data_IF_935279687110
#
_entry.id   IF_935279687110
#
_cell.length_a   1.000
_cell.length_b   1.000
_cell.length_c   1.000
_cell.angle_alpha   90.00
_cell.angle_beta   90.00
_cell.angle_gamma   90.00
#
_symmetry.space_group_name_H-M   'P 1'
#
loop_
_entity.id
_entity.type
_entity.pdbx_description
1 polymer ?
#
# COMPACT_ATOMS: atom_id res chain seq x y z
N UNK A 1 50.24 3.00 31.78
CA UNK A 1 50.68 0.82 32.42
C UNK A 1 50.30 0.68 31.22
N UNK A 2 50.99 0.77 29.81
CA UNK A 2 52.11 -0.16 29.25
C UNK A 2 51.19 -1.39 28.63
N UNK A 3 51.54 -2.07 27.44
CA UNK A 3 52.18 -2.26 26.98
C UNK A 3 51.89 -1.99 25.59
N UNK A 4 52.35 -1.82 24.51
CA UNK A 4 52.64 -2.06 23.12
C UNK A 4 52.96 -3.60 23.12
N UNK A 5 53.10 -4.49 21.81
CA UNK A 5 54.02 -5.13 21.04
C UNK A 5 53.95 -4.92 19.59
N UNK A 6 54.24 -4.43 19.16
CA UNK A 6 54.97 -4.63 17.42
C UNK A 6 55.14 -5.86 17.24
N UNK A 7 55.19 -6.85 16.25
CA UNK A 7 55.82 -7.97 15.45
C UNK A 7 56.61 -7.66 13.79
N UNK A 8 57.70 -7.35 14.12
CA UNK A 8 58.29 -6.79 12.49
C UNK A 8 58.06 -8.28 11.46
N UNK A 9 58.33 -7.68 10.61
CA UNK A 9 58.39 -8.59 9.30
C UNK A 9 59.99 -9.22 8.72
N UNK A 10 59.78 -10.30 8.43
CA UNK A 10 61.24 -10.83 7.52
C UNK A 10 60.47 -11.34 6.40
N UNK A 11 61.29 -10.66 5.37
CA UNK A 11 61.05 -10.97 3.84
C UNK A 11 62.25 -12.42 3.54
N UNK A 12 61.84 -13.30 3.25
CA UNK A 12 63.45 -13.98 2.65
C UNK A 12 63.12 -14.29 0.71
N UNK A 13 64.33 -13.56 0.55
CA UNK A 13 64.79 -13.82 -0.59
C UNK A 13 64.95 -15.31 -1.17
N UNK A 14 64.34 -16.33 -1.87
CA UNK A 14 65.38 -17.78 -2.62
C UNK A 14 65.22 -17.31 -4.06
N UNK A 15 66.50 -17.29 -4.31
CA UNK A 15 67.28 -17.41 -5.57
C UNK A 15 67.01 -18.77 -6.10
N UNK A 16 66.81 -18.98 -7.53
CA UNK A 16 66.72 -20.38 -7.61
C UNK A 16 67.12 -20.08 -9.41
N UNK A 17 68.49 -20.66 -9.72
CA UNK A 17 68.99 -20.42 -10.84
C UNK A 17 68.67 -21.26 -11.89
N UNK A 18 68.23 -20.71 -13.02
CA UNK A 18 68.74 -21.74 -14.42
C UNK A 18 69.34 -22.96 -14.98
N UNK A 19 68.58 -24.10 -14.41
CA UNK A 19 69.58 -24.87 -15.53
C UNK A 19 68.58 -25.45 -16.90
N UNK A 20 69.01 -25.09 -18.25
CA UNK A 20 68.28 -25.48 -19.61
C UNK A 20 68.27 -26.73 -19.95
N UNK A 21 67.59 -27.46 -20.31
CA UNK A 21 67.56 -29.14 -20.98
C UNK A 21 66.71 -28.80 -21.66
N UNK A 22 67.45 -29.28 -23.32
CA UNK A 22 66.57 -28.97 -24.58
C UNK A 22 66.08 -30.41 -24.53
N UNK A 23 64.88 -30.87 -24.85
CA UNK A 23 64.48 -31.94 -25.81
C UNK A 23 63.48 -31.87 -26.48
N UNK A 24 63.60 -32.11 -27.62
CA UNK A 24 62.81 -31.71 -28.82
C UNK A 24 62.03 -32.83 -28.67
N UNK A 25 60.54 -32.81 -28.35
CA UNK A 25 59.42 -33.71 -28.54
C UNK A 25 58.39 -33.36 -29.51
N UNK A 26 57.88 -33.70 -30.35
CA UNK A 26 57.13 -33.67 -31.57
C UNK A 26 55.65 -33.13 -30.80
N UNK A 27 55.35 -31.81 -31.51
CA UNK A 27 53.70 -30.80 -31.56
C UNK A 27 52.94 -31.58 -32.13
N UNK A 28 51.75 -33.04 -31.60
CA UNK A 28 50.68 -33.12 -32.05
C UNK A 28 49.83 -32.20 -31.82
N UNK A 29 49.30 -31.43 -32.60
CA UNK A 29 48.16 -30.30 -32.34
C UNK A 29 46.68 -31.39 -31.89
N UNK A 30 46.52 -31.27 -30.93
CA UNK A 30 45.65 -31.67 -30.28
C UNK A 30 45.10 -29.89 -30.03
N UNK A 31 43.93 -29.86 -30.81
CA UNK A 31 42.74 -28.82 -30.69
C UNK A 31 42.45 -28.69 -28.90
N UNK A 32 42.79 -28.01 -28.43
CA UNK A 32 42.28 -28.02 -26.96
C UNK A 32 41.07 -26.96 -27.37
N UNK A 33 39.67 -27.69 -27.59
CA UNK A 33 38.51 -26.70 -27.59
C UNK A 33 38.75 -26.31 -25.80
N UNK A 34 38.74 -24.99 -25.53
CA UNK A 34 38.77 -24.14 -24.80
C UNK A 34 36.61 -23.91 -24.59
N UNK A 35 36.36 -24.27 -23.56
CA UNK A 35 34.93 -24.46 -23.54
C UNK A 35 34.92 -22.88 -23.66
N UNK A 36 33.76 -22.78 -24.80
CA UNK A 36 33.74 -21.11 -24.75
C UNK A 36 32.67 -20.67 -23.60
N UNK A 37 33.26 -19.43 -22.87
CA UNK A 37 32.50 -19.41 -21.60
C UNK A 37 31.23 -18.78 -22.51
N UNK A 38 30.51 -18.50 -22.13
CA UNK A 38 28.95 -18.48 -22.17
C UNK A 38 28.90 -16.93 -22.44
N UNK A 39 28.39 -16.24 -23.36
CA UNK A 39 28.77 -15.17 -23.77
C UNK A 39 27.43 -14.30 -22.70
N UNK A 40 27.70 -13.48 -21.99
CA UNK A 40 27.40 -12.70 -20.97
C UNK A 40 25.81 -12.11 -21.60
N UNK A 41 24.61 -12.93 -21.09
CA UNK A 41 23.21 -12.33 -21.80
C UNK A 41 23.40 -10.83 -22.08
N UNK A 42 22.30 -10.31 -23.23
CA UNK A 42 22.56 -9.16 -23.95
C UNK A 42 21.43 -8.06 -23.79
N UNK A 43 20.18 -9.37 -23.40
CA UNK A 43 18.76 -8.48 -23.45
C UNK A 43 17.63 -9.41 -22.82
N UNK A 44 17.59 -8.88 -21.46
CA UNK A 44 16.90 -9.84 -20.12
C UNK A 44 15.07 -9.06 -20.16
N UNK A 45 14.48 -10.24 -20.67
CA UNK A 45 13.10 -10.21 -20.27
C UNK A 45 12.49 -10.83 -19.18
N UNK A 46 11.74 -10.47 -17.65
CA UNK A 46 11.07 -11.21 -17.23
C UNK A 46 12.14 -12.00 -16.55
N UNK A 47 13.72 -11.40 -16.36
CA UNK A 47 14.18 -12.07 -15.83
C UNK A 47 15.05 -13.47 -16.81
N UNK A 48 14.79 -13.43 -17.80
CA UNK A 48 14.74 -14.46 -18.78
C UNK A 48 15.74 -14.14 -20.04
N UNK A 49 17.09 -14.64 -20.11
CA UNK A 49 17.59 -14.26 -21.02
C UNK A 49 16.89 -14.75 -22.51
N UNK A 50 16.68 -13.64 -23.34
CA UNK A 50 15.67 -13.70 -24.73
C UNK A 50 16.63 -13.24 -25.65
N UNK A 51 18.13 -13.44 -26.06
CA UNK A 51 19.13 -13.37 -26.87
C UNK A 51 18.75 -14.19 -27.86
N UNK A 52 17.94 -15.51 -27.91
CA UNK A 52 18.02 -16.25 -28.54
C UNK A 52 16.23 -17.05 -28.98
N UNK A 53 15.35 -16.29 -28.08
CA UNK A 53 14.04 -16.44 -27.93
C UNK A 53 13.39 -15.47 -28.97
N UNK A 54 12.38 -15.43 -29.46
CA UNK A 54 10.99 -14.31 -30.21
C UNK A 54 10.30 -14.11 -28.93
N UNK A 55 9.74 -13.41 -28.64
CA UNK A 55 8.73 -12.68 -27.61
C UNK A 55 7.85 -12.20 -28.25
N UNK A 56 6.21 -13.08 -28.24
CA UNK A 56 5.41 -12.39 -28.69
C UNK A 56 4.19 -11.76 -26.88
N UNK A 57 3.76 -10.63 -27.52
CA UNK A 57 2.76 -10.36 -26.33
C UNK A 57 1.52 -10.42 -26.64
N UNK A 58 0.60 -10.84 -25.96
CA UNK A 58 -0.65 -10.99 -25.95
C UNK A 58 -1.48 -10.19 -24.87
N UNK A 59 -3.29 -10.47 -25.44
CA UNK A 59 -4.22 -9.97 -24.01
C UNK A 59 -5.02 -10.77 -23.68
N UNK A 60 -5.91 -11.20 -22.99
CA UNK A 60 -7.00 -12.26 -22.44
C UNK A 60 -8.30 -11.42 -23.35
N UNK A 61 -8.84 -12.08 -24.01
CA UNK A 61 -9.92 -11.27 -24.55
C UNK A 61 -11.27 -11.78 -24.08
N UNK A 62 -12.22 -11.11 -24.55
CA UNK A 62 -13.57 -11.34 -24.06
C UNK A 62 -13.69 -12.98 -24.35
N UNK A 63 -14.19 -14.19 -23.46
CA UNK A 63 -14.42 -15.20 -23.49
C UNK A 63 -13.22 -16.39 -23.20
N UNK A 64 -11.85 -15.68 -22.92
CA UNK A 64 -10.79 -16.43 -23.12
C UNK A 64 -10.87 -17.09 -21.35
N UNK A 65 -10.79 -18.41 -21.66
CA UNK A 65 -9.85 -19.10 -20.04
C UNK A 65 -8.51 -19.61 -20.32
N UNK A 66 -8.05 -20.01 -19.48
CA UNK A 66 -6.72 -20.41 -19.39
C UNK A 66 -6.70 -21.47 -20.56
N UNK A 67 -7.72 -22.63 -20.08
CA UNK A 67 -7.65 -24.24 -21.57
C UNK A 67 -7.76 -23.18 -22.88
N UNK A 68 -8.83 -22.53 -23.14
CA UNK A 68 -8.81 -22.02 -24.74
C UNK A 68 -7.42 -20.99 -24.88
N UNK A 69 -6.63 -19.69 -24.28
CA UNK A 69 -5.41 -19.81 -24.29
C UNK A 69 -4.80 -20.58 -24.80
N UNK A 70 -4.29 -21.82 -23.75
CA UNK A 70 -3.22 -22.95 -23.96
C UNK A 70 -3.73 -23.64 -25.41
N UNK A 71 -5.11 -23.75 -25.37
CA UNK A 71 -5.02 -24.76 -26.75
C UNK A 71 -5.02 -23.81 -28.09
N UNK A 72 -4.98 -22.38 -28.17
CA UNK A 72 -4.65 -21.99 -28.96
C UNK A 72 -2.91 -22.01 -29.59
N UNK A 73 -2.22 -21.85 -28.15
CA UNK A 73 -0.83 -21.90 -28.29
C UNK A 73 -0.45 -23.67 -28.63
N UNK A 74 -1.42 -24.36 -28.97
CA UNK A 74 -1.29 -26.00 -29.55
C UNK A 74 -0.67 -26.56 -28.60
N UNK A 75 -1.19 -26.49 -26.89
CA UNK A 75 -1.11 -26.87 -26.00
C UNK A 75 -2.60 -28.76 -25.84
N UNK A 76 -1.85 -29.90 -25.50
CA UNK A 76 -2.99 -30.56 -25.48
C UNK A 76 -4.23 -30.64 -24.10
N UNK A 77 -4.53 -31.05 -24.03
CA UNK A 77 -5.82 -31.45 -22.76
C UNK A 77 -4.59 -31.50 -21.75
N UNK A 78 -3.64 -32.33 -21.21
CA UNK A 78 -3.08 -32.75 -20.59
C UNK A 78 -1.83 -32.17 -20.34
N UNK A 79 -1.22 -31.40 -21.25
CA UNK A 79 0.10 -30.13 -20.55
C UNK A 79 -0.71 -29.56 -20.42
N UNK A 80 -1.97 -28.67 -20.58
CA UNK A 80 -2.95 -27.51 -20.37
C UNK A 80 -3.04 -27.62 -18.91
N UNK A 81 -3.56 -28.94 -18.43
CA UNK A 81 -3.77 -29.28 -17.21
C UNK A 81 -2.28 -29.33 -16.05
N UNK A 82 -1.37 -29.46 -16.75
CA UNK A 82 -0.25 -29.60 -15.94
C UNK A 82 0.26 -28.16 -15.60
N UNK A 83 -0.02 -27.10 -16.85
CA UNK A 83 0.61 -25.99 -17.01
C UNK A 83 -0.27 -25.24 -15.81
N UNK A 84 -1.67 -25.65 -15.60
CA UNK A 84 -3.38 -24.72 -14.83
C UNK A 84 -2.45 -25.23 -13.48
N UNK A 85 -2.24 -26.65 -12.93
CA UNK A 85 -1.37 -26.81 -11.59
C UNK A 85 -0.59 -26.00 -11.16
N UNK A 86 0.51 -25.94 -12.19
CA UNK A 86 1.86 -25.63 -11.95
C UNK A 86 1.52 -23.47 -11.60
N UNK A 87 0.61 -23.09 -12.19
CA UNK A 87 0.45 -21.74 -12.14
C UNK A 87 -0.45 -21.49 -10.83
N UNK A 88 -1.47 -22.47 -10.92
CA UNK A 88 -2.63 -22.24 -9.51
C UNK A 88 -1.91 -21.16 -8.37
N UNK A 89 -0.61 -22.07 -7.25
CA UNK A 89 -0.37 -21.37 -6.11
C UNK A 89 0.03 -19.89 -6.61
N UNK A 90 0.36 -19.30 -7.52
CA UNK A 90 0.85 -17.89 -8.13
C UNK A 90 -0.11 -17.12 -8.12
N UNK A 91 -0.98 -17.59 -9.57
CA UNK A 91 -1.81 -16.81 -10.36
C UNK A 91 -2.69 -18.20 -10.59
N UNK A 92 -3.98 -18.38 -9.75
CA UNK A 92 -5.34 -19.17 -10.11
C UNK A 92 -5.76 -18.55 -11.24
N UNK A 93 -6.02 -19.83 -12.14
CA UNK A 93 -6.70 -19.25 -13.55
C UNK A 93 -8.40 -18.67 -13.21
N UNK A 94 -8.88 -18.63 -12.14
CA UNK A 94 -10.75 -18.19 -11.31
C UNK A 94 -10.04 -16.52 -11.77
N UNK A 95 -8.94 -15.91 -11.47
CA UNK A 95 -8.46 -14.27 -11.37
C UNK A 95 -8.05 -14.07 -12.73
N UNK A 96 -8.07 -14.83 -13.69
CA UNK A 96 -7.54 -14.10 -14.88
C UNK A 96 -8.52 -13.48 -15.60
N UNK A 97 -8.77 -12.17 -15.96
CA UNK A 97 -9.34 -10.88 -15.91
C UNK A 97 -8.94 -10.69 -17.63
N UNK A 98 -10.13 -10.05 -18.65
CA UNK A 98 -10.68 -9.35 -19.99
C UNK A 98 -9.18 -8.45 -19.87
N UNK A 99 -8.27 -8.16 -20.18
CA UNK A 99 -7.22 -7.54 -20.52
C UNK A 99 -6.22 -7.90 -19.61
N UNK A 100 -5.77 -8.61 -19.53
CA UNK A 100 -4.70 -9.40 -18.74
C UNK A 100 -3.44 -9.32 -19.27
N UNK A 101 -2.58 -8.99 -19.60
CA UNK A 101 -1.51 -9.48 -20.61
C UNK A 101 -0.75 -11.02 -19.91
N UNK A 102 -0.14 -11.43 -21.52
CA UNK A 102 0.76 -12.97 -21.62
C UNK A 102 1.76 -12.80 -22.38
N UNK A 103 2.53 -13.02 -22.16
CA UNK A 103 4.00 -13.49 -23.61
C UNK A 103 4.28 -14.69 -23.34
N UNK A 104 4.20 -15.10 -25.11
CA UNK A 104 5.27 -16.42 -25.23
C UNK A 104 6.17 -16.31 -25.71
N UNK A 105 7.47 -17.22 -25.12
CA UNK A 105 8.65 -16.82 -25.91
C UNK A 105 9.02 -18.25 -26.37
N UNK A 106 9.32 -18.16 -27.62
CA UNK A 106 9.34 -19.18 -28.41
C UNK A 106 11.05 -19.53 -28.72
N UNK A 107 11.46 -20.52 -29.21
CA UNK A 107 13.30 -20.48 -29.79
C UNK A 107 13.06 -20.02 -30.72
N UNK A 108 14.14 -19.38 -31.53
CA UNK A 108 14.34 -18.72 -32.54
C UNK A 108 15.00 -19.54 -33.46
N UNK A 109 14.11 -20.65 -33.73
CA UNK A 109 14.51 -21.65 -35.10
C UNK A 109 13.19 -22.18 -35.83
N UNK A 110 13.58 -23.11 -36.69
CA UNK A 110 12.65 -23.67 -37.46
C UNK A 110 11.25 -24.60 -36.55
N UNK A 111 11.53 -24.71 -34.82
CA UNK A 111 10.76 -25.74 -34.26
C UNK A 111 9.80 -24.41 -33.77
N UNK A 112 10.01 -23.50 -33.65
CA UNK A 112 9.32 -22.48 -32.62
C UNK A 112 8.62 -22.56 -31.62
N UNK A 113 9.35 -23.74 -30.45
CA UNK A 113 9.30 -24.33 -29.77
C UNK A 113 9.13 -23.30 -28.18
N UNK A 114 7.64 -23.51 -27.82
CA UNK A 114 7.54 -22.28 -26.80
C UNK A 114 8.36 -23.04 -25.67
N UNK A 115 9.38 -22.16 -24.95
CA UNK A 115 9.93 -22.12 -24.25
C UNK A 115 9.64 -22.09 -22.44
N UNK A 116 8.70 -20.62 -23.17
CA UNK A 116 7.77 -20.10 -21.65
C UNK A 116 7.18 -19.25 -21.61
N UNK A 117 6.03 -20.01 -20.74
CA UNK A 117 4.99 -18.75 -20.99
C UNK A 117 4.76 -17.28 -19.88
N UNK A 118 4.51 -16.82 -19.53
CA UNK A 118 4.58 -15.42 -18.79
C UNK A 118 3.38 -14.63 -18.45
N UNK A 119 2.33 -14.74 -17.40
CA UNK A 119 1.41 -13.82 -17.38
C UNK A 119 1.53 -13.22 -16.44
N UNK A 120 0.94 -11.55 -16.83
CA UNK A 120 1.13 -10.17 -16.05
C UNK A 120 -0.42 -10.08 -15.13
N UNK A 121 -0.77 -10.74 -14.15
CA UNK A 121 -1.73 -10.31 -13.35
C UNK A 121 -1.72 -9.22 -12.86
N UNK A 122 -0.67 -7.82 -13.02
CA UNK A 122 -0.37 -6.96 -12.54
C UNK A 122 0.00 -6.22 -13.25
N UNK A 123 0.45 -4.67 -13.65
CA UNK A 123 1.58 -4.08 -14.27
C UNK A 123 2.95 -4.38 -13.72
N UNK A 124 3.04 -4.60 -12.36
CA UNK A 124 4.14 -4.58 -11.69
C UNK A 124 4.78 -6.88 -11.43
N UNK A 125 3.35 -7.58 -11.47
CA UNK A 125 3.69 -8.81 -10.79
C UNK A 125 3.77 -9.62 -12.05
N UNK A 126 4.41 -11.12 -12.19
CA UNK A 126 4.29 -11.65 -13.36
C UNK A 126 4.43 -13.16 -12.89
N UNK A 127 4.08 -14.05 -13.47
CA UNK A 127 4.49 -15.49 -13.11
C UNK A 127 4.83 -16.10 -14.51
N UNK A 128 5.81 -16.72 -14.21
CA UNK A 128 6.62 -17.40 -15.57
C UNK A 128 6.31 -19.09 -15.15
N UNK A 129 6.49 -19.54 -16.40
CA UNK A 129 6.18 -21.10 -16.79
C UNK A 129 7.20 -21.37 -17.53
N UNK A 130 8.00 -22.33 -16.95
CA UNK A 130 9.17 -23.16 -17.69
C UNK A 130 8.60 -24.13 -18.09
N UNK A 131 9.08 -24.24 -19.38
CA UNK A 131 8.26 -25.32 -20.33
C UNK A 131 9.80 -25.88 -20.88
N UNK A 132 11.06 -25.75 -20.87
CA UNK A 132 11.94 -26.87 -21.28
C UNK A 132 12.57 -27.87 -20.79
N UNK A 133 11.93 -28.34 -19.54
CA UNK A 133 12.41 -29.62 -18.72
C UNK A 133 11.59 -30.62 -18.86
N UNK A 134 11.64 -32.01 -18.55
CA UNK A 134 10.90 -32.71 -18.54
C UNK A 134 9.86 -32.87 -17.03
N UNK A 135 10.04 -31.81 -16.18
CA UNK A 135 9.42 -31.66 -15.61
C UNK A 135 9.07 -29.57 -15.00
N UNK A 136 7.99 -29.75 -15.65
CA UNK A 136 7.47 -28.11 -15.58
C UNK A 136 7.58 -27.19 -14.48
N UNK A 137 8.09 -26.38 -14.39
CA UNK A 137 7.98 -25.36 -12.97
C UNK A 137 7.49 -24.24 -13.28
N UNK A 138 7.10 -23.67 -12.32
CA UNK A 138 6.77 -22.30 -12.03
C UNK A 138 7.02 -21.07 -10.97
N UNK A 139 7.15 -20.05 -11.30
CA UNK A 139 7.43 -18.81 -10.28
C UNK A 139 7.14 -17.51 -10.57
N UNK A 140 6.59 -16.58 -9.36
CA UNK A 140 6.12 -15.43 -9.35
C UNK A 140 7.59 -15.12 -9.05
N UNK A 141 7.48 -13.72 -9.43
CA UNK A 141 8.18 -12.80 -9.28
C UNK A 141 7.75 -10.98 -9.81
N UNK A 142 8.46 -9.90 -9.46
CA UNK A 142 7.89 -8.55 -9.91
C UNK A 142 9.22 -7.88 -10.65
N UNK A 143 8.41 -6.73 -11.73
CA UNK A 143 9.24 -5.98 -12.42
C UNK A 143 9.88 -5.00 -11.32
N UNK A 144 11.03 -4.40 -11.82
CA UNK A 144 11.86 -3.69 -10.65
C UNK A 144 10.92 -2.68 -10.97
N UNK A 145 10.74 -1.28 -9.85
CA UNK A 145 9.76 -0.05 -9.80
C UNK A 145 10.87 0.60 -9.47
N UNK A 146 10.67 2.10 -10.15
CA UNK A 146 11.64 3.27 -9.86
C UNK A 146 10.44 4.30 -9.45
N UNK A 147 10.99 4.86 -8.40
CA UNK A 147 10.04 5.89 -7.82
C UNK A 147 10.84 7.01 -8.55
N UNK A 148 9.53 8.39 -8.89
CA UNK A 148 9.88 9.57 -9.44
C UNK A 148 9.14 10.86 -8.77
N UNK A 149 10.29 11.82 -7.96
CA UNK A 149 9.76 12.34 -7.38
C UNK A 149 8.99 13.53 -8.03
N UNK A 150 8.24 14.01 -7.76
CA UNK A 150 7.31 15.52 -8.47
C UNK A 150 7.10 15.86 -7.43
N UNK A 151 6.67 17.41 -8.07
CA UNK A 151 6.41 18.63 -7.30
C UNK A 151 4.82 19.47 -8.27
N UNK A 152 3.69 19.63 -7.33
CA UNK A 152 2.72 20.12 -7.73
C UNK A 152 2.07 20.79 -6.72
N UNK A 153 1.48 21.95 -7.31
CA UNK A 153 1.28 23.25 -6.46
C UNK A 153 -0.47 23.54 -7.17
N UNK A 154 -1.03 24.37 -6.27
CA UNK A 154 -2.27 25.24 -7.05
C UNK A 154 -3.34 26.00 -6.35
N UNK A 155 -3.33 27.18 -6.95
CA UNK A 155 -4.39 27.53 -6.12
C UNK A 155 -6.34 27.31 -6.35
N UNK A 156 -6.84 26.83 -5.68
CA UNK A 156 -8.07 26.22 -5.96
C UNK A 156 -9.47 27.67 -6.24
N UNK A 157 -9.88 27.58 -7.59
CA UNK A 157 -10.96 28.01 -8.38
C UNK A 157 -12.43 27.41 -7.94
N UNK A 158 -12.63 26.09 -7.94
CA UNK A 158 -13.64 25.67 -8.09
C UNK A 158 -13.61 24.10 -6.91
N UNK A 159 -12.89 23.31 -6.96
CA UNK A 159 -12.54 21.81 -5.81
C UNK A 159 -11.41 21.53 -6.18
N UNK A 160 -10.80 21.10 -5.09
CA UNK A 160 -9.50 20.20 -4.59
C UNK A 160 -9.35 19.47 -5.86
N UNK A 161 -10.27 18.90 -6.38
CA UNK A 161 -9.70 17.62 -7.39
C UNK A 161 -9.87 18.58 -8.64
N UNK A 162 -10.52 18.99 -9.31
CA UNK A 162 -10.54 19.79 -10.34
C UNK A 162 -9.45 20.59 -10.35
N UNK A 163 -8.35 21.49 -9.00
CA UNK A 163 -6.82 22.10 -8.90
C UNK A 163 -5.94 20.95 -9.24
N UNK A 164 -6.06 19.78 -8.78
CA UNK A 164 -5.31 18.71 -9.11
C UNK A 164 -5.25 18.43 -10.52
N UNK A 165 -6.01 18.50 -10.71
CA UNK A 165 -6.34 17.66 -12.50
C UNK A 165 -6.00 18.98 -12.64
N UNK A 166 -6.06 20.47 -13.37
CA UNK A 166 -5.29 21.42 -13.52
C UNK A 166 -3.81 21.84 -13.53
N UNK A 167 -3.52 21.32 -12.27
CA UNK A 167 -1.89 21.07 -11.97
C UNK A 167 -1.26 20.26 -12.54
N UNK A 168 -1.73 19.36 -13.52
CA UNK A 168 -1.44 18.03 -14.26
C UNK A 168 -1.24 17.02 -13.53
N UNK A 169 -1.33 16.76 -11.94
CA UNK A 169 -1.20 15.73 -11.24
C UNK A 169 -2.54 15.17 -11.71
N UNK A 170 -2.30 13.42 -11.04
CA UNK A 170 -3.57 12.56 -10.87
C UNK A 170 -4.66 12.87 -9.73
N UNK A 171 -5.62 12.39 -10.18
CA UNK A 171 -7.08 13.30 -9.10
C UNK A 171 -7.01 11.92 -7.74
N UNK A 172 -5.82 10.89 -7.92
CA UNK A 172 -5.67 10.05 -6.65
C UNK A 172 -4.94 11.33 -5.46
N UNK A 173 -4.24 12.15 -5.38
CA UNK A 173 -3.88 13.26 -4.96
C UNK A 173 -4.61 13.84 -3.82
N UNK A 174 -5.72 14.27 -4.45
CA UNK A 174 -7.15 14.90 -4.02
C UNK A 174 -8.01 14.00 -3.03
N UNK A 175 -7.69 12.72 -2.87
CA UNK A 175 -8.17 11.37 -2.20
C UNK A 175 -7.31 11.68 -0.52
N UNK A 176 -5.58 10.96 -1.08
CA UNK A 176 -4.51 11.28 -0.39
C UNK A 176 -4.08 12.49 0.66
N UNK A 177 -4.29 13.60 -0.39
CA UNK A 177 -5.08 14.82 0.81
C UNK A 177 -5.62 14.63 2.24
N UNK A 178 -6.89 14.53 1.44
CA UNK A 178 -8.11 14.80 1.99
C UNK A 178 -7.80 13.93 2.81
N UNK A 179 -7.24 12.54 3.22
CA UNK A 179 -7.04 11.61 3.73
C UNK A 179 -6.26 12.15 5.13
N UNK A 180 -5.21 12.73 4.72
CA UNK A 180 -3.86 13.30 5.40
C UNK A 180 -4.43 14.52 6.67
N UNK A 181 -5.29 15.48 5.75
CA UNK A 181 -6.24 16.62 6.96
C UNK A 181 -7.55 16.53 6.64
N UNK A 182 -7.58 15.75 6.88
CA UNK A 182 -9.42 14.89 6.90
C UNK A 182 -9.89 15.57 8.28
N UNK A 183 -8.58 15.64 9.31
CA UNK A 183 -8.88 16.36 10.80
C UNK A 183 -8.43 17.91 11.23
N UNK A 184 -7.95 18.03 10.11
CA UNK A 184 -7.43 19.96 10.02
C UNK A 184 -8.16 20.23 9.30
N UNK A 185 -8.96 20.21 8.10
CA UNK A 185 -9.71 20.64 7.04
C UNK A 185 -11.26 20.49 6.66
N UNK A 186 -11.96 20.89 7.29
CA UNK A 186 -13.10 20.22 5.98
C UNK A 186 -13.36 20.98 4.65
N UNK A 187 -13.03 19.03 4.39
CA UNK A 187 -12.92 19.49 2.84
C UNK A 187 -14.63 19.59 1.81
N UNK A 188 -15.43 19.71 2.76
CA UNK A 188 -16.73 19.95 2.38
C UNK A 188 -17.07 21.77 2.29
N UNK A 189 -16.07 21.91 3.10
CA UNK A 189 -16.02 23.75 3.31
C UNK A 189 -14.50 24.75 2.82
N UNK A 190 -13.83 23.49 1.65
CA UNK A 190 -12.74 24.14 0.77
C UNK A 190 -13.48 25.32 -0.10
N UNK A 191 -12.91 26.05 -0.07
CA UNK A 191 -13.29 27.46 -1.31
C UNK A 191 -12.34 27.94 -2.39
N UNK A 192 -12.64 28.82 -3.24
CA UNK A 192 -12.03 29.69 -3.91
C UNK A 192 -11.04 30.65 -3.15
N UNK A 193 -9.99 30.44 -3.38
CA UNK A 193 -8.57 31.19 -3.15
C UNK A 193 -7.90 30.34 -1.56
N UNK A 194 -8.50 29.05 -1.41
CA UNK A 194 -7.47 27.97 -1.03
C UNK A 194 -6.62 27.56 -1.56
N UNK A 195 -5.09 26.73 -1.04
CA UNK A 195 -4.42 26.64 -2.13
C UNK A 195 -3.79 24.89 -1.13
N UNK A 196 -2.97 24.34 -1.92
CA UNK A 196 -2.22 23.12 -1.62
C UNK A 196 -0.67 23.50 -2.45
N UNK A 197 0.16 22.63 -1.74
CA UNK A 197 1.48 22.03 -3.07
C UNK A 197 2.16 21.14 -1.71
N UNK A 198 2.51 20.31 -2.47
CA UNK A 198 3.26 19.23 -2.26
C UNK A 198 4.25 17.73 -3.15
N UNK A 199 4.60 17.40 -2.37
CA UNK A 199 5.94 16.60 -3.21
C UNK A 199 5.13 15.27 -2.99
N UNK A 200 5.51 14.37 -4.04
CA UNK A 200 5.42 13.21 -3.87
C UNK A 200 5.80 12.15 -4.61
N UNK A 201 5.92 10.62 -4.81
CA UNK A 201 6.39 9.82 -5.18
C UNK A 201 5.48 9.18 -6.20
N UNK A 202 5.56 9.37 -7.35
CA UNK A 202 5.34 8.07 -8.56
C UNK A 202 6.13 7.05 -8.67
N UNK A 203 5.65 5.63 -8.46
CA UNK A 203 6.02 4.43 -9.06
C UNK A 203 5.65 4.09 -10.61
N UNK A 204 6.73 4.00 -11.27
CA UNK A 204 6.95 3.64 -12.59
C UNK A 204 7.53 1.52 -12.79
N UNK A 205 7.09 1.29 -13.41
CA UNK A 205 7.74 0.42 -14.72
C UNK A 205 8.32 0.68 -15.58
N UNK A 206 9.83 0.41 -15.75
CA UNK A 206 10.14 0.90 -17.05
C UNK A 206 10.49 2.90 -17.53
N UNK A 207 10.87 3.38 -16.40
CA UNK A 207 10.87 4.80 -16.46
C UNK A 207 9.25 4.99 -17.27
N UNK A 208 8.19 4.13 -17.99
CA UNK A 208 7.43 4.72 -19.02
C UNK A 208 5.89 4.45 -18.35
N UNK A 209 5.73 3.01 -17.74
CA UNK A 209 4.35 2.82 -17.18
C UNK A 209 4.16 3.33 -15.29
N UNK A 210 3.45 4.12 -15.68
CA UNK A 210 2.42 5.22 -14.15
C UNK A 210 2.08 3.30 -13.66
N UNK A 211 2.35 3.12 -12.43
CA UNK A 211 1.71 2.41 -11.53
C UNK A 211 0.50 3.05 -10.47
N UNK A 212 1.25 3.64 -9.42
CA UNK A 212 0.57 4.46 -8.76
C UNK A 212 1.32 5.78 -7.41
N UNK A 213 0.35 6.05 -7.16
CA UNK A 213 1.05 7.39 -6.30
C UNK A 213 2.11 6.49 -4.91
N UNK A 214 3.04 6.41 -4.95
CA UNK A 214 3.44 5.36 -3.77
C UNK A 214 3.35 5.71 -2.64
N UNK A 215 3.82 7.74 -2.71
CA UNK A 215 3.55 8.36 -1.29
C UNK A 215 3.53 9.60 -1.40
N UNK A 216 2.96 10.47 -0.32
CA UNK A 216 2.91 11.72 -0.61
C UNK A 216 4.36 12.23 0.50
N UNK A 217 5.37 12.94 0.55
CA UNK A 217 6.54 13.10 0.58
C UNK A 217 6.64 14.17 1.19
N UNK A 218 5.34 14.98 1.44
CA UNK A 218 5.59 16.23 2.31
C UNK A 218 4.24 17.03 1.78
N UNK A 219 3.53 17.64 2.03
CA UNK A 219 2.34 18.83 1.66
C UNK A 219 2.48 19.95 2.77
N UNK A 220 1.85 20.92 1.64
CA UNK A 220 1.19 22.39 2.83
C UNK A 220 -0.30 22.38 2.11
N UNK A 221 -1.46 22.29 3.00
CA UNK A 221 -2.53 23.01 2.71
C UNK A 221 -3.05 24.15 3.20
N UNK A 222 -3.38 24.80 2.39
CA UNK A 222 -4.09 26.76 2.64
C UNK A 222 -5.20 26.39 2.98
N UNK A 223 -5.77 26.91 4.12
CA UNK A 223 -7.37 27.10 3.92
C UNK A 223 -7.20 28.38 4.82
N UNK A 224 -8.03 29.12 4.29
CA UNK A 224 -8.69 30.35 4.70
C UNK A 224 -7.63 31.01 5.44
N UNK A 225 -6.31 31.55 4.63
CA UNK A 225 -5.44 31.97 5.12
C UNK A 225 -4.35 31.40 6.51
N UNK A 226 -4.51 30.05 7.03
CA UNK A 226 -3.96 28.99 7.56
C UNK A 226 -3.36 28.19 6.74
N UNK A 227 -1.70 28.14 7.00
CA UNK A 227 -1.42 26.81 6.73
C UNK A 227 -1.05 25.79 7.54
N UNK A 228 -1.63 24.88 7.16
CA UNK A 228 -1.19 22.91 7.59
C UNK A 228 -0.43 22.24 7.08
N UNK A 229 0.91 22.32 7.47
CA UNK A 229 1.83 21.32 6.94
C UNK A 229 1.91 19.68 7.54
N UNK A 230 2.68 19.32 6.24
CA UNK A 230 2.63 17.34 6.41
C UNK A 230 3.68 17.06 6.43
N UNK A 231 4.38 16.45 7.41
CA UNK A 231 5.79 16.40 7.27
C UNK A 231 5.71 14.46 7.81
N UNK A 232 5.95 13.60 6.63
CA UNK A 232 6.19 12.64 6.76
C UNK A 232 7.19 12.14 7.63
N UNK A 233 7.04 11.16 8.51
CA UNK A 233 7.98 11.04 9.92
C UNK A 233 7.99 9.32 9.96
N UNK A 234 8.69 8.67 10.41
CA UNK A 234 8.81 7.12 10.98
C UNK A 234 8.96 6.80 12.23
N UNK A 235 8.37 6.24 13.07
CA UNK A 235 8.12 6.22 14.23
C UNK A 235 7.85 4.58 14.79
N UNK A 236 8.18 3.67 15.54
CA UNK A 236 7.98 2.48 15.84
C UNK A 236 7.41 1.86 14.62
N UNK A 237 8.46 2.45 13.40
CA UNK A 237 8.06 1.20 12.03
C UNK A 237 6.19 1.50 11.42
N UNK A 238 5.90 2.65 11.73
CA UNK A 238 4.75 3.71 11.10
C UNK A 238 5.28 4.79 10.75
N UNK A 239 4.91 4.86 9.36
CA UNK A 239 5.17 6.52 8.88
C UNK A 239 3.71 7.14 8.87
N UNK A 240 3.85 7.89 9.97
CA UNK A 240 2.42 9.48 9.61
C UNK A 240 2.79 10.46 9.15
N UNK A 241 1.54 11.03 9.07
CA UNK A 241 1.89 13.09 9.23
C UNK A 241 2.32 13.72 10.29
N UNK A 242 2.58 14.53 10.61
CA UNK A 242 3.12 15.79 11.53
C UNK A 242 2.72 16.92 11.43
N UNK A 243 2.50 18.02 12.01
CA UNK A 243 2.56 19.53 11.92
C UNK A 243 4.45 19.40 12.55
N UNK A 244 4.36 21.25 12.40
CA UNK A 244 5.54 21.87 12.59
C UNK A 244 6.08 21.90 13.67
N UNK A 245 5.33 21.11 14.63
CA UNK A 245 5.24 21.11 16.29
C UNK A 245 5.64 19.30 16.87
N UNK A 246 5.41 18.70 15.67
CA UNK A 246 5.59 17.10 15.67
C UNK A 246 4.33 16.97 15.95
N UNK A 247 3.27 17.60 16.21
CA UNK A 247 1.99 16.74 16.50
C UNK A 247 1.28 15.76 15.70
N UNK A 248 0.71 14.80 15.18
CA UNK A 248 -0.02 13.82 14.36
C UNK A 248 -0.81 14.69 14.02
N UNK A 249 -0.92 15.28 12.87
CA UNK A 249 -2.52 15.08 11.81
C UNK A 249 -3.61 14.48 11.88
N UNK A 250 -3.18 12.73 12.37
CA UNK A 250 -3.53 12.34 12.62
C UNK A 250 -4.40 12.19 13.85
N UNK A 251 -5.73 12.23 14.01
CA UNK A 251 -6.66 11.91 14.92
C UNK A 251 -7.03 10.56 16.13
N UNK A 252 -6.80 10.24 17.20
CA UNK A 252 -6.40 8.92 17.99
C UNK A 252 -8.25 8.09 17.47
N UNK A 253 -9.21 8.93 16.50
CA UNK A 253 -10.17 8.61 16.70
C UNK A 253 -11.31 8.98 15.12
N UNK A 254 -11.85 8.21 14.60
CA UNK A 254 -12.60 8.27 13.65
C UNK A 254 -13.96 9.10 13.76
N UNK A 255 -14.19 9.82 12.96
CA UNK A 255 -15.59 10.65 13.39
C UNK A 255 -17.04 9.76 13.72
N UNK A 256 -17.10 8.65 12.94
CA UNK A 256 -18.04 7.39 12.94
C UNK A 256 -17.64 6.22 12.89
N UNK A 257 -18.08 4.82 13.03
CA UNK A 257 -17.61 3.75 12.87
C UNK A 257 -17.89 2.85 11.88
N UNK A 258 -18.76 3.91 11.05
CA UNK A 258 -19.04 3.21 9.28
C UNK A 258 -19.16 4.36 8.49
N UNK A 259 -18.64 3.97 6.81
CA UNK A 259 -18.97 5.00 5.99
C UNK A 259 -19.88 5.70 5.42
N UNK A 260 -20.72 4.80 5.09
CA UNK A 260 -22.49 5.21 5.17
C UNK A 260 -23.03 4.90 6.09
N UNK A 261 -24.04 6.14 6.40
CA UNK A 261 -25.12 5.72 7.47
C UNK A 261 -26.27 7.21 7.62
N UNK A 262 -26.86 6.77 8.16
CA UNK A 262 -28.12 8.02 8.77
C UNK A 262 -28.31 7.64 10.21
N UNK A 263 -28.11 8.65 10.99
CA UNK A 263 -28.24 8.74 12.47
C UNK A 263 -29.70 8.78 12.99
N UNK A 264 -29.80 7.49 13.66
CA UNK A 264 -31.58 7.17 13.44
C UNK A 264 -31.75 7.78 15.38
N UNK A 265 -30.58 7.82 15.94
CA UNK A 265 -30.96 8.09 17.64
C UNK A 265 -30.05 8.85 17.60
N UNK A 266 -29.89 9.89 18.52
CA UNK A 266 -28.86 10.82 19.27
C UNK A 266 -28.56 10.35 20.43
N UNK A 267 -27.65 10.75 21.12
CA UNK A 267 -27.18 10.68 22.76
C UNK A 267 -28.40 11.34 23.38
N UNK A 268 -29.11 10.47 24.45
CA UNK A 268 -29.93 11.76 25.27
C UNK A 268 -29.80 10.52 26.92
N UNK A 269 -29.98 11.75 27.37
CA UNK A 269 -30.29 11.48 29.35
C UNK A 269 -31.41 10.97 29.23
N UNK A 270 -32.67 11.43 28.33
CA UNK A 270 -33.71 10.94 28.90
C UNK A 270 -34.64 10.93 27.36
N UNK A 271 -34.69 9.84 26.76
CA UNK A 271 -35.26 9.63 25.65
C UNK A 271 -36.37 8.48 26.07
N UNK A 272 -37.65 8.64 25.32
CA UNK A 272 -38.86 7.39 25.00
C UNK A 272 -38.28 6.35 24.39
N UNK A 273 -38.30 5.37 24.98
CA UNK A 273 -37.77 4.07 24.22
C UNK A 273 -38.79 3.49 23.66
N UNK A 274 -38.55 2.80 22.05
CA UNK A 274 -40.00 2.70 21.31
C UNK A 274 -40.52 1.02 21.66
N UNK A 275 -39.26 0.65 21.51
CA UNK A 275 -40.03 -1.02 22.85
C UNK A 275 -40.43 -0.81 23.88
N UNK A 276 -39.82 -0.68 25.12
CA UNK A 276 -40.23 -0.54 26.43
C UNK A 276 -41.12 0.33 26.80
N UNK A 277 -41.31 1.29 25.59
CA UNK A 277 -42.55 2.31 26.01
C UNK A 277 -42.11 3.59 27.80
N UNK A 278 -41.31 3.24 27.79
CA UNK A 278 -40.33 4.17 28.71
C UNK A 278 -39.91 5.11 28.41
N UNK A 279 -39.95 6.20 29.67
CA UNK A 279 -37.90 7.06 29.18
C UNK A 279 -37.20 6.63 29.87
N UNK A 280 -36.08 6.13 29.21
CA UNK A 280 -34.76 5.73 29.39
C UNK A 280 -33.63 6.55 29.17
N UNK A 281 -32.09 6.52 29.76
CA UNK A 281 -31.26 7.14 28.93
C UNK A 281 -30.88 6.43 27.57
N UNK A 282 -30.33 6.53 26.32
CA UNK A 282 -29.71 6.26 25.71
C UNK A 282 -28.27 7.17 25.59
N UNK A 283 -27.25 6.22 26.19
CA UNK A 283 -25.84 6.75 26.40
C UNK A 283 -25.11 6.08 24.89
N UNK A 284 -25.43 6.34 23.70
CA UNK A 284 -24.91 6.17 22.29
C UNK A 284 -25.89 6.78 21.43
N UNK A 285 -25.36 6.32 19.92
CA UNK A 285 -25.52 6.91 18.71
C UNK A 285 -26.17 5.73 18.25
N UNK A 286 -27.41 5.45 17.66
CA UNK A 286 -27.69 4.46 16.66
C UNK A 286 -27.70 5.36 14.83
N UNK A 287 -26.68 4.86 14.53
CA UNK A 287 -26.55 4.01 13.25
C UNK A 287 -27.18 3.30 12.32
N UNK A 288 -28.07 3.89 11.69
CA UNK A 288 -29.02 3.24 10.45
C UNK A 288 -28.13 3.01 9.22
N UNK A 289 -27.58 1.44 8.86
CA UNK A 289 -27.48 1.10 8.18
C UNK A 289 -28.08 -0.40 7.61
N UNK A 290 -27.55 -1.02 6.50
CA UNK A 290 -28.17 -2.29 5.95
C UNK A 290 -27.33 -3.02 6.88
N UNK A 291 -28.05 -4.31 7.30
CA UNK A 291 -27.82 -5.32 7.73
C UNK A 291 -26.40 -5.69 6.90
N UNK A 292 -25.25 -6.12 7.29
CA UNK A 292 -23.92 -6.72 6.71
C UNK A 292 -23.20 -5.49 6.09
N UNK A 293 -23.58 -4.29 6.50
CA UNK A 293 -22.26 -3.23 6.23
C UNK A 293 -21.01 -3.30 7.04
N UNK A 294 -19.97 -2.77 6.74
CA UNK A 294 -18.76 -3.18 8.00
C UNK A 294 -18.79 -2.30 9.03
N UNK A 295 -18.20 -2.65 9.60
CA UNK A 295 -18.51 -1.53 11.13
C UNK A 295 -16.82 -1.55 11.09
N UNK A 296 -16.23 -0.17 10.98
CA UNK A 296 -14.81 -0.42 11.77
C UNK A 296 -14.74 0.42 13.56
N UNK A 297 -13.78 0.11 13.93
CA UNK A 297 -13.14 0.62 14.89
C UNK A 297 -13.06 2.46 14.56
N UNK A 298 -12.72 3.21 15.44
CA UNK A 298 -12.63 4.37 15.62
C UNK A 298 -11.35 4.54 16.04
N UNK A 299 -10.40 3.68 16.61
CA UNK A 299 -8.91 3.87 16.74
C UNK A 299 -8.49 2.66 16.93
N UNK A 300 -6.50 2.40 17.24
CA UNK A 300 -6.31 1.33 17.29
C UNK A 300 -6.97 1.07 19.00
N UNK A 301 -6.49 -0.29 19.17
CA UNK A 301 -7.02 -0.49 20.72
C UNK A 301 -7.01 -1.95 20.77
N UNK A 302 -7.55 -2.49 21.88
CA UNK A 302 -7.51 -3.91 21.64
C UNK A 302 -9.02 -4.22 22.74
N UNK A 303 -9.52 -5.22 21.77
CA UNK A 303 -10.80 -5.68 22.00
C UNK A 303 -10.76 -6.59 23.43
N UNK A 304 -11.77 -6.06 24.11
CA UNK A 304 -11.45 -6.65 25.96
C UNK A 304 -13.07 -7.11 25.97
N UNK A 305 -13.65 -7.23 24.99
CA UNK A 305 -14.84 -8.05 25.44
C UNK A 305 -15.85 -8.45 23.38
N UNK A 306 -15.61 -9.31 23.96
CA UNK A 306 -16.54 -10.12 22.79
C UNK A 306 -17.97 -10.96 23.13
N UNK A 307 -19.38 -10.40 23.24
CA UNK A 307 -20.34 -11.75 23.56
C UNK A 307 -21.60 -11.17 23.27
N UNK A 308 -22.17 -12.49 23.50
CA UNK A 308 -23.85 -11.92 23.05
C UNK A 308 -24.58 -11.56 24.22
N UNK A 309 -25.77 -10.52 24.03
CA UNK A 309 -26.60 -9.92 25.45
C UNK A 309 -27.63 -10.56 25.04
N UNK A 310 -28.82 -11.07 25.24
CA UNK A 310 -29.90 -11.47 25.38
C UNK A 310 -30.79 -10.46 25.69
N UNK A 311 -31.62 -9.99 24.84
CA UNK A 311 -32.77 -8.74 25.14
C UNK A 311 -31.92 -7.08 25.97
N UNK A 312 -30.71 -7.46 25.32
CA UNK A 312 -29.76 -6.04 25.50
C UNK A 312 -29.29 -6.02 24.31
N UNK A 313 -27.71 -5.71 24.14
CA UNK A 313 -26.92 -5.42 23.21
C UNK A 313 -26.54 -6.42 22.33
N UNK A 314 -27.33 -7.72 22.14
CA UNK A 314 -27.27 -9.13 21.05
C UNK A 314 -25.48 -9.16 21.13
N UNK A 315 -25.24 -9.09 19.42
CA UNK A 315 -23.94 -9.58 19.33
C UNK A 315 -23.41 -7.84 19.78
N UNK A 316 -22.09 -7.96 20.51
CA UNK A 316 -21.64 -6.48 20.90
C UNK A 316 -19.47 -7.04 20.95
N UNK A 317 -19.10 -5.82 20.66
CA UNK A 317 -17.92 -5.90 21.15
C UNK A 317 -17.19 -4.51 21.45
N UNK A 318 -16.47 -4.99 22.97
CA UNK A 318 -15.61 -3.40 23.59
C UNK A 318 -14.30 -3.55 23.32
N UNK A 319 -14.04 -2.29 22.84
CA UNK A 319 -12.47 -2.25 22.49
C UNK A 319 -12.31 -0.64 23.70
N UNK A 320 -10.90 -1.28 24.20
CA UNK A 320 -10.09 -0.40 24.74
C UNK A 320 -9.03 0.52 23.98
N UNK A 321 -8.96 1.47 23.78
CA UNK A 321 -8.18 2.64 22.93
C UNK A 321 -7.21 2.71 23.73
N UNK A 322 -7.42 3.21 24.91
CA UNK A 322 -6.12 3.20 26.06
C UNK A 322 -6.82 3.49 27.72
N UNK A 323 -5.64 4.40 28.39
CA UNK A 323 -6.28 4.45 29.86
C UNK A 323 -7.48 5.16 29.94
N UNK A 324 -8.34 5.33 29.06
CA UNK A 324 -9.30 6.61 29.11
C UNK A 324 -10.57 6.31 28.44
N UNK A 325 -9.71 5.79 26.87
CA UNK A 325 -11.29 5.89 26.25
C UNK A 325 -11.30 3.90 26.09
N UNK A 326 -12.70 4.09 26.15
CA UNK A 326 -13.26 2.41 25.31
C UNK A 326 -14.64 2.67 24.62
N UNK A 327 -14.83 2.12 23.69
CA UNK A 327 -15.82 1.70 22.95
C UNK A 327 -16.65 0.78 22.79
N UNK A 328 -17.69 0.56 22.42
CA UNK A 328 -18.96 -0.27 22.48
C UNK A 328 -20.02 -0.45 21.10
N UNK A 329 -19.61 -1.43 20.46
CA UNK A 329 -20.44 -1.74 19.39
C UNK A 329 -21.38 -3.18 19.40
N UNK A 330 -22.88 -2.42 19.80
CA UNK A 330 -23.67 -3.23 19.38
C UNK A 330 -24.88 -3.99 17.90
N UNK A 331 -25.43 -4.47 18.14
CA UNK A 331 -26.58 -5.14 17.27
C UNK A 331 -25.85 -5.90 16.31
N UNK A 332 -24.89 -6.07 16.41
CA UNK A 332 -23.81 -6.64 15.30
C UNK A 332 -24.86 -7.87 14.66
N UNK A 333 -24.72 -8.37 13.04
CA UNK A 333 -24.84 -9.32 13.25
C UNK A 333 -24.07 -10.66 12.71
N UNK A 334 -22.39 -10.27 12.95
CA UNK A 334 -21.38 -11.44 13.00
C UNK A 334 -19.77 -10.64 13.20
N UNK A 335 -19.01 -11.13 14.18
CA UNK A 335 -18.00 -10.26 13.60
C UNK A 335 -16.83 -10.94 12.43
N UNK A 336 -15.77 -9.62 12.23
CA UNK A 336 -14.97 -9.69 11.63
C UNK A 336 -14.16 -11.48 11.35
N UNK A 337 -13.24 -11.81 10.79
CA UNK A 337 -12.41 -13.07 10.92
C UNK A 337 -11.22 -12.37 11.36
N UNK A 338 -10.99 -13.84 12.60
CA UNK A 338 -9.78 -13.30 13.42
C UNK A 338 -10.00 -12.15 14.75
N UNK A 339 -10.77 -11.32 14.57
CA UNK A 339 -11.40 -10.67 16.11
C UNK A 339 -12.06 -11.46 17.17
N UNK A 340 -11.44 -11.24 18.10
CA UNK A 340 -11.22 -12.10 19.56
C UNK A 340 -10.95 -11.35 20.76
N UNK A 341 -11.47 -11.39 22.39
CA UNK A 341 -10.94 -11.15 23.13
C UNK A 341 -9.47 -10.88 23.19
N UNK A 342 -8.75 -9.86 23.32
CA UNK A 342 -6.90 -9.85 23.26
C UNK A 342 -6.69 -9.88 21.82
N UNK A 343 -7.29 -9.61 21.00
CA UNK A 343 -7.10 -9.07 19.68
C UNK A 343 -6.48 -7.37 19.64
N UNK A 344 -5.48 -7.29 18.93
CA UNK A 344 -5.15 -5.75 18.71
C UNK A 344 -6.12 -5.56 17.76
N UNK A 345 -6.20 -3.96 17.29
CA UNK A 345 -7.17 -3.70 16.24
C UNK A 345 -6.78 -2.15 15.72
N UNK A 346 -6.37 -1.78 14.65
CA UNK A 346 -5.92 -0.49 14.15
C UNK A 346 -7.35 0.13 14.01
N UNK A 347 -6.79 1.32 13.48
CA UNK A 347 -8.22 2.44 13.47
C UNK A 347 -8.56 2.25 11.76
N UNK A 348 -9.82 2.02 11.94
CA UNK A 348 -10.34 2.15 10.43
C UNK A 348 -10.80 0.49 9.98
N UNK A 349 -10.12 -0.57 10.64
CA UNK A 349 -9.86 -2.00 10.54
C UNK A 349 -11.89 -2.56 10.69
N UNK A 350 -11.89 -3.24 9.65
CA UNK A 350 -13.61 -3.70 9.75
C UNK A 350 -13.33 -4.97 11.18
N UNK A 351 -14.38 -4.83 12.12
CA UNK A 351 -14.21 -5.63 13.04
C UNK A 351 -15.58 -6.24 13.33
N UNK A 352 -16.58 -5.77 12.68
CA UNK A 352 -17.70 -6.78 12.94
C UNK A 352 -18.70 -5.71 11.38
N UNK A 353 -20.00 -6.37 11.55
CA UNK A 353 -20.84 -5.75 10.42
C UNK A 353 -22.40 -5.57 11.32
N UNK A 354 -23.25 -4.77 10.67
CA UNK A 354 -24.17 -4.44 10.72
C UNK A 354 -25.12 -5.35 11.23
N UNK A 355 -26.44 -5.43 11.87
CA UNK A 355 -27.28 -6.18 12.42
C UNK A 355 -28.59 -5.89 13.21
N UNK A 356 -29.45 -6.59 14.01
CA UNK A 356 -30.75 -6.18 14.42
C UNK A 356 -30.59 -7.37 15.58
N UNK A 357 -29.32 -8.00 16.16
CA UNK A 357 -29.71 -9.02 17.25
C UNK A 357 -29.81 -7.97 18.59
N UNK A 358 -29.95 -8.81 19.33
CA UNK A 358 -30.84 -8.31 20.82
C UNK A 358 -32.13 -7.65 20.64
N UNK A 359 -31.87 -6.76 21.32
CA UNK A 359 -33.16 -5.29 21.71
C UNK A 359 -32.77 -4.59 20.62
N UNK A 360 -33.73 -5.12 19.45
CA UNK A 360 -33.61 -3.86 18.27
C UNK A 360 -34.89 -3.85 17.35
N UNK A 361 -34.91 -2.66 16.99
CA UNK A 361 -36.34 -2.80 15.92
C UNK A 361 -35.66 -2.62 15.06
N UNK A 362 -34.97 -2.93 14.38
CA UNK A 362 -34.64 -2.88 12.59
C UNK A 362 -32.71 -3.00 12.44
N UNK A 363 -32.38 -3.17 11.55
CA UNK A 363 -30.82 -2.72 11.30
C UNK A 363 -30.01 -1.15 11.67
N UNK A 364 -29.61 -1.13 12.46
CA UNK A 364 -28.44 -0.43 12.76
C UNK A 364 -27.58 -0.52 14.18
N UNK A 365 -26.16 0.56 13.79
CA UNK A 365 -25.20 0.08 14.67
C UNK A 365 -25.76 1.29 16.01
N UNK A 366 -25.74 0.49 17.26
CA UNK A 366 -25.68 1.31 18.37
C UNK A 366 -24.22 1.64 18.82
N UNK A 367 -23.80 2.77 18.81
CA UNK A 367 -22.33 3.19 19.28
C UNK A 367 -22.15 3.55 20.29
N UNK A 368 -21.34 3.51 21.20
CA UNK A 368 -21.04 4.01 22.68
C UNK A 368 -19.91 4.41 22.88
N UNK A 369 -18.87 5.69 23.30
CA UNK A 369 -17.78 5.81 23.84
C UNK A 369 -17.91 6.26 25.25
N UNK A 370 -17.00 5.77 26.25
CA UNK A 370 -16.80 6.17 27.15
C UNK A 370 -15.33 6.80 27.65
N UNK A 371 -15.47 7.85 28.08
CA UNK A 371 -14.31 8.46 28.80
C UNK A 371 -13.65 8.28 30.19
N UNK A 372 -12.96 7.62 30.96
CA UNK A 372 -13.11 7.87 31.96
C UNK A 372 -14.06 6.68 32.61
N UNK A 373 -14.52 5.70 31.90
CA UNK A 373 -16.13 4.87 32.41
C UNK A 373 -17.00 5.45 32.51
N UNK A 374 -17.04 7.11 31.53
CA UNK A 374 -18.13 7.82 31.66
C UNK A 374 -18.67 7.89 30.59
N UNK A 375 -19.96 7.97 30.14
CA UNK A 375 -20.59 7.47 28.78
C UNK A 375 -20.22 9.25 28.46
N UNK A 376 -20.08 9.38 26.75
CA UNK A 376 -19.82 10.82 26.42
C UNK A 376 -20.63 10.75 25.08
N UNK A 377 -20.74 11.99 24.51
CA UNK A 377 -21.83 11.89 23.36
C UNK A 377 -20.36 11.48 22.29
N UNK A 378 -20.89 10.58 21.43
CA UNK A 378 -19.88 10.70 20.32
C UNK A 378 -19.83 11.84 19.27
N UNK A 379 -20.96 12.45 18.98
CA UNK A 379 -21.05 13.33 17.97
C UNK A 379 -20.57 14.74 18.36
N UNK A 380 -20.51 14.78 19.34
CA UNK A 380 -19.43 16.18 20.39
C UNK A 380 -17.93 15.82 20.96
N UNK A 381 -17.84 14.42 20.92
CA UNK A 381 -16.64 14.45 21.46
C UNK A 381 -15.36 14.82 20.75
N UNK A 382 -14.23 15.76 21.02
CA UNK A 382 -13.33 15.89 20.54
C UNK A 382 -12.37 14.58 20.71
N UNK A 383 -11.78 14.37 19.40
CA UNK A 383 -11.06 13.14 19.33
C UNK A 383 -9.53 13.64 19.38
N UNK A 384 -9.14 13.18 20.79
CA UNK A 384 -7.97 13.33 21.23
C UNK A 384 -6.68 13.46 19.59
N UNK A 385 -5.70 14.21 19.99
CA UNK A 385 -4.58 14.00 18.93
C UNK A 385 -3.85 12.62 19.10
N UNK A 386 -4.22 11.91 17.76
CA UNK A 386 -2.41 10.90 18.15
C UNK A 386 -1.51 11.19 18.23
N UNK A 387 -0.32 9.92 19.00
CA UNK A 387 0.94 10.38 19.85
C UNK A 387 1.44 11.27 18.75
N UNK A 388 2.16 12.34 19.34
CA UNK A 388 3.06 13.12 18.71
C UNK A 388 4.25 12.34 18.36
N UNK A 389 5.01 13.20 17.63
CA UNK A 389 6.69 12.64 17.59
C UNK A 389 7.37 12.14 19.14
N UNK A 390 8.06 11.18 19.40
CA UNK A 390 8.28 11.03 20.58
C UNK A 390 9.50 11.81 21.25
N UNK A 391 9.40 12.82 22.17
CA UNK A 391 10.34 13.41 22.80
C UNK A 391 11.89 12.75 22.21
N UNK A 392 12.13 11.58 22.50
CA UNK A 392 13.61 11.42 22.03
C UNK A 392 13.61 11.35 20.30
N UNK A 393 12.61 11.64 19.36
CA UNK A 393 13.14 11.53 17.73
C UNK A 393 12.97 13.10 17.61
N UNK A 394 12.26 13.64 18.50
CA UNK A 394 12.04 15.56 18.64
C UNK A 394 13.26 15.60 17.24
N UNK A 395 14.68 16.15 17.66
CA UNK A 395 15.24 16.32 17.24
C UNK A 395 15.88 15.48 15.35
N UNK A 396 15.53 14.38 15.28
CA UNK A 396 15.58 13.42 14.45
C UNK A 396 14.35 14.12 13.37
N UNK A 397 13.05 14.26 13.96
CA UNK A 397 12.05 14.73 13.10
C UNK A 397 12.00 16.28 12.73
N UNK A 398 12.59 17.26 13.16
CA UNK A 398 13.10 18.55 12.72
C UNK A 398 14.50 18.60 11.77
N UNK A 399 15.29 17.32 11.64
CA UNK A 399 16.22 17.15 10.51
C UNK A 399 15.42 16.72 9.27
N UNK A 400 14.46 16.30 9.58
CA UNK A 400 13.70 15.37 8.64
C UNK A 400 12.49 16.75 7.93
N UNK A 401 11.70 17.76 9.16
CA UNK A 401 11.10 18.14 8.40
C UNK A 401 11.82 19.65 7.84
N UNK A 402 13.02 20.28 8.02
CA UNK A 402 14.22 20.84 7.45
C UNK A 402 14.12 20.59 6.31
N UNK A 403 14.75 19.66 6.20
CA UNK A 403 14.55 18.57 4.60
C UNK A 403 13.66 18.59 3.88
N UNK A 404 12.46 18.34 4.08
CA UNK A 404 11.17 18.52 3.49
C UNK A 404 10.91 19.53 3.04
N UNK A 405 11.10 20.01 3.57
CA UNK A 405 10.50 22.09 3.16
C UNK A 405 11.33 22.60 2.70
N UNK A 406 13.33 22.29 2.51
CA UNK A 406 13.75 22.64 1.60
C UNK A 406 13.80 21.64 0.13
N UNK A 407 13.32 20.73 0.00
CA UNK A 407 13.00 19.95 -1.02
C UNK A 407 11.90 20.35 -2.03
N UNK A 408 10.99 20.62 -0.96
CA UNK A 408 9.65 21.09 -1.68
C UNK A 408 9.86 22.55 -2.24
N UNK A 409 10.54 23.16 -1.86
CA UNK A 409 10.93 25.03 -2.22
C UNK A 409 11.79 24.66 -3.56
N UNK A 410 13.17 23.76 -3.28
CA UNK A 410 13.66 23.53 -4.63
C UNK A 410 13.05 22.99 -5.64
N UNK A 411 11.99 22.05 -5.64
CA UNK A 411 11.33 21.56 -6.67
C UNK A 411 11.00 22.50 -7.30
N UNK A 412 9.67 23.61 -6.68
CA UNK A 412 8.66 24.87 -6.80
C UNK A 412 9.72 25.50 -7.71
N UNK A 413 11.32 25.73 -7.48
CA UNK A 413 11.81 26.83 -8.39
C UNK A 413 12.14 26.14 -9.32
N UNK A 414 12.20 24.87 -9.88
CA UNK A 414 12.93 24.30 -11.15
C UNK A 414 11.68 23.88 -11.49
N UNK A 415 10.54 23.71 -11.20
CA UNK A 415 8.80 24.13 -12.01
C UNK A 415 8.70 25.27 -12.70
N UNK A 416 9.21 26.41 -12.21
CA UNK A 416 8.55 27.32 -12.29
C UNK A 416 9.61 27.63 -13.14
N UNK A 417 11.33 27.48 -13.32
CA UNK A 417 11.54 27.81 -14.13
C UNK A 417 11.54 27.09 -15.36
N UNK A 418 10.70 25.36 -15.82
CA UNK A 418 10.87 24.76 -16.44
C UNK A 418 9.47 25.63 -17.90
N UNK A 419 8.57 25.96 -16.83
CA UNK A 419 7.32 26.38 -17.45
C UNK A 419 7.50 27.59 -17.88
N UNK A 420 8.10 28.61 -17.02
CA UNK A 420 8.67 29.81 -18.54
C UNK A 420 9.77 29.68 -19.20
N UNK A 421 10.35 28.57 -19.39
CA UNK A 421 11.38 28.04 -20.34
C UNK A 421 10.54 27.74 -21.35
N UNK A 422 9.22 26.71 -21.47
CA UNK A 422 8.38 26.45 -22.60
C UNK A 422 7.42 27.76 -23.03
N UNK A 423 7.07 28.26 -22.19
CA UNK A 423 6.27 29.57 -22.53
C UNK A 423 6.95 30.90 -23.16
N UNK A 424 8.42 30.63 -23.34
CA UNK A 424 9.58 31.32 -24.55
C UNK A 424 9.60 30.73 -25.29
N UNK A 425 9.42 29.27 -25.88
CA UNK A 425 9.72 28.62 -26.43
C UNK A 425 8.20 28.03 -27.96
N UNK A 426 7.38 28.63 -27.12
CA UNK A 426 5.63 28.60 -27.58
C UNK A 426 5.78 30.00 -28.59
#
# INVERSE_FOLDING_TARGET
MLARRQILQTATYLLVTLTTFSCALKQESSQNENPETPEPCQLTQYGICVDTLDVAFHQVENGDYLSSILGRLGFTGTESDKISRAITPYYPPSRLQIGDRYAVMSQRDTTAAIHYLVFEPSITDYVVVDLRGDSLTAWASSKPVTLHRRYSEATITSSLWNAIIASGATPMLALMLSDIYAWQVDFFDVKEGDAFRMMYDEAWVDDTTFVEIASIEGATFIHRDKEYRAIPFEQDSVREYFDEEGNSLRKAFLKAPLDFFRISSRFSNARFHPVLKRYRPHHGVDYAAPTGTPVKTIGDGVVIEKAFQRGGAGNYLKIRHNSTYTTTYMHLSRFAKGIQKGTSVKQGEVIAYVGSTGLSTGPHLDFRVHKNNQPINPLTMEAPPSLPVKPELLDSFRLVHDRVLQEMDSLRLSESFLAEKRAISE
#
